data_IF_348003049972
#
_entry.id   IF_348003049972
#
_cell.length_a   1.000
_cell.length_b   1.000
_cell.length_c   1.000
_cell.angle_alpha   90.00
_cell.angle_beta   90.00
_cell.angle_gamma   90.00
#
_symmetry.space_group_name_H-M   'P 1'
#
loop_
_entity.id
_entity.type
_entity.pdbx_description
1 polymer ?
#
# COMPACT_ATOMS: atom_id res chain seq x y z
N UNK A 1 1.66 24.88 51.56
CA UNK A 1 2.73 23.82 50.79
C UNK A 1 0.73 23.09 50.77
N UNK A 2 -0.15 23.48 49.79
CA UNK A 2 -1.25 23.16 49.84
C UNK A 2 -2.21 22.93 48.55
N UNK A 3 -1.84 22.23 47.93
CA UNK A 3 -2.88 22.06 46.18
C UNK A 3 -2.66 21.10 45.49
N UNK A 4 -2.57 19.37 45.51
CA UNK A 4 -2.69 19.11 44.90
C UNK A 4 -4.00 19.00 43.73
N UNK A 5 -3.53 19.87 42.62
CA UNK A 5 -4.67 19.76 41.97
C UNK A 5 -4.77 18.89 40.82
N UNK A 6 -6.29 18.02 41.01
CA UNK A 6 -6.41 16.94 39.96
C UNK A 6 -6.58 17.44 38.87
N UNK A 7 -5.65 17.30 37.79
CA UNK A 7 -6.11 17.07 36.37
C UNK A 7 -6.23 18.06 36.29
N UNK A 8 -5.20 19.33 35.26
CA UNK A 8 -5.17 20.63 34.72
C UNK A 8 -6.95 19.93 33.35
N UNK A 9 -7.43 20.94 32.70
CA UNK A 9 -8.41 20.86 31.33
C UNK A 9 -7.30 20.24 30.38
N UNK A 10 -6.25 21.05 30.49
CA UNK A 10 -4.93 20.81 29.49
C UNK A 10 -4.68 19.36 29.54
N UNK A 11 -4.52 18.75 30.60
CA UNK A 11 -3.42 17.00 31.01
C UNK A 11 -4.71 16.31 30.47
N UNK A 12 -5.98 16.87 30.80
CA UNK A 12 -7.37 15.95 30.52
C UNK A 12 -7.34 15.74 29.02
N UNK A 13 -6.76 16.39 28.13
CA UNK A 13 -6.66 16.47 26.72
C UNK A 13 -5.76 15.73 26.20
N UNK A 14 -4.90 16.10 26.88
CA UNK A 14 -3.59 14.63 26.62
C UNK A 14 -3.65 13.56 26.89
N UNK A 15 -4.21 13.50 28.13
CA UNK A 15 -4.89 11.68 28.34
C UNK A 15 -5.89 11.47 27.78
N UNK A 16 -6.35 12.58 27.22
CA UNK A 16 -7.65 11.59 25.73
C UNK A 16 -7.40 11.42 24.53
N UNK A 17 -5.95 12.21 24.05
CA UNK A 17 -5.00 11.25 23.31
C UNK A 17 -4.23 10.34 23.30
N UNK A 18 -4.33 10.21 24.33
CA UNK A 18 -3.17 9.18 24.88
C UNK A 18 -4.15 7.72 24.69
N UNK A 19 -5.55 7.67 24.71
CA UNK A 19 -6.67 6.62 24.58
C UNK A 19 -6.36 6.17 23.22
N UNK A 20 -5.49 6.30 22.37
CA UNK A 20 -5.47 6.14 20.54
C UNK A 20 -4.33 5.15 21.61
N UNK A 21 -3.13 4.96 21.66
CA UNK A 21 -2.52 4.23 22.13
C UNK A 21 -2.82 2.76 22.96
N UNK A 22 -1.95 1.58 22.38
CA UNK A 22 -2.50 0.20 23.02
C UNK A 22 -2.62 0.40 24.77
N UNK A 23 -3.25 -0.24 25.01
CA UNK A 23 -3.67 -0.27 26.56
C UNK A 23 -2.13 -0.60 27.38
N UNK A 24 -1.04 -1.33 27.17
CA UNK A 24 -0.07 -1.71 27.68
C UNK A 24 0.98 -0.83 26.99
N UNK A 25 0.66 0.18 26.23
CA UNK A 25 2.21 0.79 26.25
C UNK A 25 1.84 2.09 26.99
N UNK A 26 0.28 2.58 27.11
CA UNK A 26 -0.08 3.62 28.25
C UNK A 26 0.16 3.08 29.84
N UNK A 27 -0.02 1.94 30.00
CA UNK A 27 0.01 1.50 31.71
C UNK A 27 1.64 1.55 31.64
N UNK A 28 2.59 1.92 30.87
CA UNK A 28 4.52 1.77 30.83
C UNK A 28 4.41 3.26 30.52
N UNK A 29 3.86 3.65 29.77
CA UNK A 29 4.73 5.12 29.10
C UNK A 29 3.45 6.69 29.43
N UNK A 30 2.22 5.86 29.58
CA UNK A 30 1.28 7.37 29.65
C UNK A 30 1.48 8.56 31.00
N UNK A 31 2.12 8.20 31.74
CA UNK A 31 2.58 9.44 32.69
C UNK A 31 3.62 9.71 32.40
N UNK A 32 4.76 9.59 31.99
CA UNK A 32 5.75 10.31 31.68
C UNK A 32 5.73 11.01 30.50
N UNK A 33 5.06 10.34 29.36
CA UNK A 33 4.68 11.37 27.84
C UNK A 33 3.64 12.26 28.21
N UNK A 34 2.77 11.94 29.04
CA UNK A 34 2.03 13.18 29.45
C UNK A 34 2.24 14.72 30.24
N UNK A 35 3.52 13.87 30.67
CA UNK A 35 3.64 15.21 31.85
C UNK A 35 4.87 15.65 30.94
N UNK A 36 6.12 15.28 30.14
CA UNK A 36 6.58 16.12 29.05
C UNK A 36 5.49 16.96 28.20
N UNK A 37 4.82 16.40 27.76
CA UNK A 37 3.98 17.58 27.09
C UNK A 37 3.35 19.01 27.50
N UNK A 38 2.74 18.60 28.86
CA UNK A 38 2.49 19.64 29.64
C UNK A 38 3.96 20.25 30.29
N UNK A 39 5.21 20.35 30.51
CA UNK A 39 6.00 20.92 30.39
C UNK A 39 6.18 21.74 29.37
N UNK A 40 6.75 21.02 28.03
CA UNK A 40 6.68 21.37 26.64
C UNK A 40 5.47 22.77 26.66
N UNK A 41 3.83 22.61 26.98
CA UNK A 41 3.30 23.32 26.77
C UNK A 41 3.05 24.73 27.51
N UNK A 42 3.67 24.11 29.20
CA UNK A 42 3.23 25.23 29.96
C UNK A 42 4.71 25.85 29.65
N UNK A 43 6.12 25.50 29.19
CA UNK A 43 7.15 27.00 28.68
C UNK A 43 6.68 27.42 27.56
N UNK A 44 5.40 27.37 26.42
CA UNK A 44 4.79 27.92 25.70
C UNK A 44 3.83 28.40 25.69
N UNK A 45 3.35 29.04 27.19
CA UNK A 45 2.50 29.02 27.73
C UNK A 45 0.61 28.85 27.17
N UNK A 46 0.63 27.46 26.84
CA UNK A 46 -0.36 26.93 25.94
C UNK A 46 -1.46 26.57 26.69
N UNK A 47 -2.65 26.61 26.38
CA UNK A 47 -3.68 26.35 27.30
C UNK A 47 -4.42 24.80 26.78
N UNK A 48 -3.97 24.73 25.58
CA UNK A 48 -4.43 23.73 24.90
C UNK A 48 -3.37 22.95 23.66
N UNK A 49 -3.03 21.53 23.48
CA UNK A 49 -2.32 20.95 22.20
C UNK A 49 -3.07 21.48 21.17
N UNK A 50 -2.09 21.57 20.38
CA UNK A 50 -2.03 22.11 19.03
C UNK A 50 -2.36 20.99 18.20
N UNK A 51 -2.95 21.40 17.02
CA UNK A 51 -2.89 20.75 15.73
C UNK A 51 -2.22 19.64 15.73
N UNK A 52 -0.94 20.06 15.36
CA UNK A 52 0.08 19.39 14.93
C UNK A 52 0.04 18.03 15.53
N UNK A 53 0.54 18.36 17.21
CA UNK A 53 0.43 17.27 18.00
C UNK A 53 -0.74 17.01 17.86
N UNK A 54 -1.81 17.01 18.04
CA UNK A 54 -3.14 15.99 17.99
C UNK A 54 -2.88 14.88 16.42
N UNK A 55 -2.28 15.67 15.71
CA UNK A 55 -1.95 14.48 14.16
C UNK A 55 -0.71 13.82 14.65
N UNK A 56 0.07 14.00 15.11
CA UNK A 56 1.23 13.02 15.90
C UNK A 56 1.07 12.22 16.66
N UNK A 57 0.08 12.79 17.77
CA UNK A 57 0.12 11.76 18.78
C UNK A 57 -1.04 10.52 18.33
N UNK A 58 -1.84 11.04 17.06
CA UNK A 58 -2.74 9.98 16.62
C UNK A 58 -2.15 8.94 15.42
N UNK A 59 -0.92 9.94 15.11
CA UNK A 59 -0.52 8.78 13.92
C UNK A 59 0.97 7.84 14.76
N UNK A 60 1.17 8.08 15.67
CA UNK A 60 2.46 7.46 16.33
C UNK A 60 1.47 6.23 17.05
N UNK A 61 0.03 6.78 17.77
CA UNK A 61 -0.63 5.40 18.31
C UNK A 61 -1.29 4.71 17.25
N UNK A 62 -1.37 4.72 16.28
CA UNK A 62 -1.90 4.51 14.86
C UNK A 62 -0.80 3.16 14.39
N UNK A 63 0.36 3.86 14.81
CA UNK A 63 1.61 2.89 14.09
C UNK A 63 2.22 2.16 15.16
N UNK A 64 2.16 2.54 16.66
CA UNK A 64 2.02 1.49 17.46
C UNK A 64 1.21 0.42 17.92
N UNK A 65 -0.10 0.58 17.26
CA UNK A 65 -1.22 -0.22 17.10
C UNK A 65 -0.61 -2.05 16.11
N UNK A 66 -0.66 -0.98 14.59
CA UNK A 66 0.12 -1.51 13.68
C UNK A 66 1.30 -2.41 13.79
N UNK A 67 2.13 -1.77 14.43
CA UNK A 67 3.44 -2.99 15.10
C UNK A 67 3.30 -3.89 16.06
N UNK A 68 1.75 -4.52 16.29
CA UNK A 68 1.09 -5.15 17.03
C UNK A 68 0.72 -6.40 15.83
N UNK A 69 -0.12 -5.93 14.57
CA UNK A 69 -0.49 -6.56 14.03
C UNK A 69 0.91 -7.51 12.38
N UNK A 70 1.55 -5.85 12.95
CA UNK A 70 2.71 -6.77 11.67
C UNK A 70 4.00 -5.80 12.04
N UNK A 71 5.06 -6.72 12.54
CA UNK A 71 6.57 -6.57 12.64
C UNK A 71 7.00 -5.01 11.39
N UNK A 72 7.70 -3.76 12.30
CA UNK A 72 7.81 -2.62 11.23
C UNK A 72 8.25 -2.55 10.28
N UNK A 73 9.61 -3.68 10.43
CA UNK A 73 10.12 -3.64 8.68
C UNK A 73 9.58 -4.70 7.55
N UNK A 74 8.81 -5.47 8.35
CA UNK A 74 8.11 -6.11 7.47
C UNK A 74 7.34 -4.70 6.67
N UNK A 75 6.35 -4.57 7.36
CA UNK A 75 5.42 -3.25 7.50
C UNK A 75 5.78 -2.08 5.84
N UNK A 76 7.24 -1.87 6.71
CA UNK A 76 7.92 -0.98 5.79
C UNK A 76 8.29 -1.69 4.44
N UNK A 77 8.93 -2.62 4.42
CA UNK A 77 8.97 -3.76 2.72
C UNK A 77 7.75 -4.06 2.24
N UNK A 78 6.72 -4.35 2.61
CA UNK A 78 5.80 -4.25 2.37
C UNK A 78 4.81 -3.11 1.81
N UNK A 79 5.29 -1.99 2.34
CA UNK A 79 4.61 -0.75 1.69
C UNK A 79 5.32 -0.18 0.77
N UNK A 80 7.13 -0.95 0.25
CA UNK A 80 7.89 -0.49 -0.85
C UNK A 80 7.19 -1.38 -1.85
N UNK A 81 6.64 -2.47 -1.74
CA UNK A 81 6.18 -3.16 -2.71
C UNK A 81 4.84 -2.80 -2.93
N UNK A 82 3.98 -2.85 -2.39
CA UNK A 82 2.99 -2.06 -2.48
C UNK A 82 2.90 -0.75 -3.50
N UNK A 83 3.73 0.14 -3.36
CA UNK A 83 3.91 1.25 -3.60
C UNK A 83 4.74 1.39 -5.11
N UNK A 84 5.58 0.27 -5.59
CA UNK A 84 5.97 -0.30 -7.00
C UNK A 84 5.48 -0.70 -7.27
N UNK A 85 4.64 -1.55 -6.88
CA UNK A 85 3.84 -2.55 -7.80
C UNK A 85 2.04 -1.78 -8.27
N UNK A 86 2.02 -0.98 -7.43
CA UNK A 86 0.86 0.27 -7.45
C UNK A 86 1.51 1.09 -8.47
N UNK A 87 2.60 2.10 -8.25
CA UNK A 87 2.97 2.54 -9.65
C UNK A 87 3.80 1.90 -10.90
N UNK A 88 4.08 0.66 -11.08
CA UNK A 88 4.34 0.06 -12.23
C UNK A 88 2.82 -0.51 -13.15
N UNK A 89 2.44 -0.87 -12.23
CA UNK A 89 0.71 -1.62 -12.87
C UNK A 89 -0.16 0.08 -13.72
N UNK A 90 -0.12 1.34 -12.50
CA UNK A 90 -0.61 2.71 -13.21
C UNK A 90 0.21 3.09 -14.20
N UNK A 91 1.37 3.16 -14.32
CA UNK A 91 1.94 3.16 -15.55
C UNK A 91 2.09 2.76 -16.66
N UNK A 92 1.93 1.04 -16.51
CA UNK A 92 1.12 0.07 -17.68
C UNK A 92 -0.38 0.71 -17.77
N UNK A 93 -1.09 0.79 -17.23
CA UNK A 93 -2.76 0.90 -17.62
C UNK A 93 -2.17 2.75 -18.37
N UNK A 94 -1.65 3.30 -18.09
CA UNK A 94 -1.50 4.98 -18.65
C UNK A 94 -0.64 4.53 -20.01
N UNK A 95 0.11 3.73 -20.19
CA UNK A 95 0.99 3.26 -21.56
C UNK A 95 -0.12 2.91 -22.42
N UNK A 96 -0.57 2.04 -22.23
CA UNK A 96 -1.20 0.69 -22.84
C UNK A 96 -2.54 1.04 -23.29
N UNK A 97 -3.72 1.52 -22.19
CA UNK A 97 -5.10 1.61 -22.27
C UNK A 97 -5.35 3.36 -22.32
N UNK A 98 -4.77 3.96 -21.45
CA UNK A 98 -5.41 5.68 -21.30
C UNK A 98 -4.49 6.11 -22.71
N UNK A 99 -3.19 6.40 -22.72
CA UNK A 99 -2.43 7.42 -23.66
C UNK A 99 -3.08 6.44 -25.10
N UNK A 100 -2.08 4.81 -24.68
CA UNK A 100 -1.93 4.28 -26.11
C UNK A 100 -1.77 5.34 -27.37
N UNK A 101 -0.79 5.88 -27.60
CA UNK A 101 -0.08 6.65 -28.82
C UNK A 101 0.15 6.12 -30.45
N UNK A 102 0.20 4.28 -30.11
CA UNK A 102 -0.12 4.27 -31.19
C UNK A 102 -1.05 3.74 -31.89
N UNK A 103 -2.47 4.04 -31.27
CA UNK A 103 -4.01 3.96 -31.81
C UNK A 103 -3.88 5.42 -32.17
N UNK A 104 -4.26 5.97 -33.82
CA UNK A 104 -4.14 6.81 -33.87
C UNK A 104 -5.85 7.69 -34.15
N UNK A 105 -6.48 8.36 -33.45
CA UNK A 105 -7.62 8.74 -33.18
C UNK A 105 -9.03 8.53 -31.84
N UNK A 106 -10.09 8.63 -32.04
CA UNK A 106 -10.98 7.53 -31.45
C UNK A 106 -11.11 6.34 -31.52
N UNK A 107 -11.15 5.32 -31.47
CA UNK A 107 -11.76 4.27 -31.61
C UNK A 107 -12.89 3.76 -31.28
N UNK A 108 -13.81 4.89 -30.70
CA UNK A 108 -15.12 5.02 -30.66
C UNK A 108 -15.62 6.06 -29.94
N UNK A 109 -15.63 7.02 -31.36
CA UNK A 109 -15.94 8.16 -31.60
C UNK A 109 -17.78 8.71 -30.89
N UNK A 110 -17.99 7.68 -31.30
CA UNK A 110 -19.74 8.33 -30.73
C UNK A 110 -20.14 8.00 -29.27
N UNK A 111 -18.95 6.93 -28.48
CA UNK A 111 -19.42 6.30 -27.30
C UNK A 111 -18.46 6.87 -26.30
N UNK A 112 -17.16 7.60 -26.76
CA UNK A 112 -15.90 7.77 -25.65
C UNK A 112 -15.51 9.27 -26.12
N UNK A 113 -15.77 10.73 -25.26
CA UNK A 113 -14.94 11.51 -25.37
C UNK A 113 -14.00 11.46 -24.54
N UNK A 114 -12.72 12.10 -25.47
CA UNK A 114 -11.66 12.17 -25.12
C UNK A 114 -10.96 13.05 -24.47
N UNK A 115 -10.35 13.11 -24.34
CA UNK A 115 -9.59 14.23 -23.37
C UNK A 115 -8.08 14.39 -23.54
N UNK A 116 -7.73 15.25 -24.61
CA UNK A 116 -6.94 15.18 -25.18
C UNK A 116 -6.75 14.04 -26.02
N UNK A 117 -5.20 13.55 -25.56
CA UNK A 117 -4.57 12.74 -26.29
C UNK A 117 -5.28 11.06 -25.31
N UNK A 118 -5.66 11.47 -24.50
CA UNK A 118 -6.24 10.04 -23.32
C UNK A 118 -7.74 10.03 -23.33
N UNK A 119 -7.84 8.54 -23.44
CA UNK A 119 -9.47 7.71 -23.97
C UNK A 119 -9.98 7.66 -22.27
N UNK A 120 -9.59 7.67 -21.24
CA UNK A 120 -9.67 7.19 -19.97
C UNK A 120 -8.89 8.22 -18.58
N UNK A 121 -9.73 7.72 -17.53
CA UNK A 121 -9.21 8.85 -16.45
C UNK A 121 -7.85 7.94 -15.83
N UNK A 122 -7.30 7.20 -16.67
CA UNK A 122 -6.01 6.61 -16.21
C UNK A 122 -4.39 7.44 -15.95
N UNK A 123 -4.66 8.52 -16.84
CA UNK A 123 -3.51 9.26 -16.85
C UNK A 123 -3.41 9.95 -15.09
N UNK A 124 -4.88 10.33 -14.63
CA UNK A 124 -4.62 10.87 -13.66
C UNK A 124 -4.13 10.10 -11.98
N UNK A 125 -4.23 8.52 -12.25
CA UNK A 125 -3.64 7.34 -11.47
C UNK A 125 -2.41 7.35 -11.88
N UNK A 126 -1.65 7.35 -13.04
CA UNK A 126 -0.11 7.34 -13.13
C UNK A 126 0.63 8.71 -12.74
N UNK A 127 -0.36 9.88 -12.85
CA UNK A 127 0.44 10.98 -12.18
C UNK A 127 0.29 10.91 -10.49
N UNK A 128 -0.87 10.28 -10.05
CA UNK A 128 -0.62 10.58 -8.25
C UNK A 128 0.23 9.01 -8.19
N UNK A 129 0.59 8.30 -8.62
CA UNK A 129 1.23 7.41 -8.36
C UNK A 129 2.55 7.48 -8.49
N UNK A 130 3.22 8.16 -9.66
CA UNK A 130 4.57 8.84 -10.01
C UNK A 130 4.81 10.03 -8.94
N UNK A 131 3.98 10.67 -8.69
CA UNK A 131 3.58 11.67 -7.50
C UNK A 131 4.46 11.32 -6.02
N UNK A 132 4.06 9.96 -5.80
CA UNK A 132 4.16 9.08 -4.78
C UNK A 132 5.35 8.44 -4.46
N UNK A 133 5.61 8.22 -5.57
CA UNK A 133 7.51 7.50 -5.77
C UNK A 133 8.27 7.79 -5.74
N UNK A 134 8.50 9.52 -6.66
CA UNK A 134 9.52 10.05 -6.80
C UNK A 134 9.62 10.97 -5.21
N UNK A 135 8.16 11.17 -4.54
CA UNK A 135 8.18 11.91 -2.92
C UNK A 135 8.74 10.52 -1.91
N UNK A 136 8.69 9.52 -2.37
CA UNK A 136 9.37 8.54 -1.62
C UNK A 136 10.92 8.08 -1.78
N UNK A 137 11.12 8.38 -3.24
CA UNK A 137 12.86 8.69 -3.50
C UNK A 137 13.39 10.06 -2.58
N UNK A 138 12.74 10.59 -2.45
CA UNK A 138 13.30 12.55 -2.60
C UNK A 138 13.19 12.34 -0.52
N UNK A 139 12.77 11.18 -0.27
CA UNK A 139 12.76 11.69 1.28
C UNK A 139 11.07 12.24 1.90
N UNK A 140 10.29 12.65 0.97
CA UNK A 140 9.45 13.92 1.61
C UNK A 140 8.14 12.69 1.67
N UNK A 141 7.98 11.55 1.89
CA UNK A 141 7.07 10.74 2.17
C UNK A 141 5.30 11.35 2.77
N UNK A 142 5.55 12.85 3.51
CA UNK A 142 4.19 13.19 3.36
C UNK A 142 3.52 13.49 1.76
N UNK A 143 4.42 14.15 1.27
CA UNK A 143 3.50 14.72 -0.10
C UNK A 143 2.92 12.90 -0.67
N UNK A 144 4.18 12.10 -0.44
CA UNK A 144 3.34 10.86 -1.15
C UNK A 144 1.77 10.21 -0.46
N UNK A 145 2.11 10.43 1.06
CA UNK A 145 0.52 9.95 1.60
C UNK A 145 -0.59 10.79 1.03
N UNK A 146 -0.27 11.67 1.02
CA UNK A 146 -1.28 12.76 0.40
C UNK A 146 -1.83 12.29 -0.99
N UNK A 147 -0.53 12.15 -1.74
CA UNK A 147 -1.63 11.55 -3.29
C UNK A 147 -1.88 10.42 -3.16
N UNK A 148 -1.26 9.38 -2.66
CA UNK A 148 -1.95 8.09 -2.21
C UNK A 148 -3.76 8.01 -1.44
N UNK A 149 -3.57 9.33 -0.58
CA UNK A 149 -5.02 9.49 -0.31
C UNK A 149 -6.02 10.09 -1.52
N UNK A 150 -5.43 10.63 -1.84
CA UNK A 150 -6.25 11.23 -3.02
C UNK A 150 -6.64 10.48 -4.26
N UNK A 151 -5.45 9.08 -4.47
CA UNK A 151 -5.57 8.35 -5.49
C UNK A 151 -6.56 7.04 -4.56
N UNK A 152 -6.56 6.94 -3.79
CA UNK A 152 -8.07 6.03 -3.04
C UNK A 152 -9.26 6.86 -2.78
N UNK A 153 -9.33 7.84 -2.66
CA UNK A 153 -10.51 9.22 -3.07
C UNK A 153 -11.12 8.79 -4.09
N UNK A 154 -10.12 9.18 -5.29
CA UNK A 154 -9.87 8.82 -6.96
C UNK A 154 -11.14 7.78 -7.67
N UNK A 155 -9.94 6.90 -7.15
CA UNK A 155 -10.25 5.37 -7.42
C UNK A 155 -11.90 4.66 -6.84
N UNK A 156 -12.43 5.41 -5.63
CA UNK A 156 -13.85 5.28 -5.22
C UNK A 156 -14.62 6.21 -5.68
N UNK A 157 -14.40 7.63 -6.26
CA UNK A 157 -15.73 8.09 -6.51
C UNK A 157 -15.86 8.15 -8.25
N UNK A 158 -14.40 8.23 -8.88
CA UNK A 158 -14.55 8.38 -10.12
C UNK A 158 -15.49 7.24 -10.98
N UNK A 159 -15.66 5.93 -10.59
CA UNK A 159 -16.81 5.05 -11.27
C UNK A 159 -18.12 5.50 -11.51
N UNK A 160 -18.52 6.15 -10.08
CA UNK A 160 -19.68 6.48 -9.86
C UNK A 160 -20.18 8.12 -10.75
N UNK A 161 -19.24 9.13 -10.47
CA UNK A 161 -19.11 10.11 -11.48
C UNK A 161 -19.39 10.32 -12.52
N UNK A 162 -18.19 9.01 -13.20
CA UNK A 162 -18.10 9.47 -14.66
C UNK A 162 -19.73 8.44 -15.46
N UNK A 163 -20.50 8.21 -14.85
CA UNK A 163 -21.68 7.41 -15.28
C UNK A 163 -22.71 8.66 -15.68
N UNK A 164 -22.27 9.64 -14.86
CA UNK A 164 -23.07 10.39 -15.57
C UNK A 164 -22.67 12.18 -16.41
N UNK A 165 -21.68 11.74 -16.96
CA UNK A 165 -20.94 12.25 -18.26
C UNK A 165 -20.89 11.46 -18.92
N UNK A 166 -21.69 11.19 -20.26
CA UNK A 166 -21.71 10.34 -21.03
C UNK A 166 -20.29 10.60 -22.08
N UNK A 167 -19.61 9.08 -22.44
CA UNK A 167 -18.48 9.50 -23.18
C UNK A 167 -16.95 9.27 -22.04
N UNK A 168 -17.16 9.98 -21.51
CA UNK A 168 -15.94 10.07 -20.22
C UNK A 168 -15.78 8.58 -19.60
N UNK A 169 -14.95 7.60 -19.59
CA UNK A 169 -14.47 6.37 -19.13
C UNK A 169 -13.74 6.44 -18.24
N UNK A 170 -13.63 5.95 -16.95
CA UNK A 170 -13.16 5.69 -15.43
C UNK A 170 -12.61 4.33 -16.21
N UNK A 171 -10.80 4.68 -15.64
CA UNK A 171 -10.28 3.17 -15.54
C UNK A 171 -11.43 1.82 -15.15
N UNK A 172 -11.35 0.93 -15.39
CA UNK A 172 -12.05 -0.71 -14.77
C UNK A 172 -12.06 -0.51 -13.40
N UNK A 173 -12.90 -0.94 -12.84
CA UNK A 173 -13.34 -0.89 -11.24
C UNK A 173 -12.58 -2.05 -10.38
N UNK A 174 -11.95 -3.17 -11.21
CA UNK A 174 -11.03 -4.23 -11.16
C UNK A 174 -9.33 -3.38 -10.99
N UNK A 175 -9.17 -2.52 -11.61
CA UNK A 175 -7.69 -1.93 -12.13
C UNK A 175 -7.62 -0.89 -10.44
N UNK A 176 -8.87 -0.04 -10.32
CA UNK A 176 -9.14 0.86 -9.33
C UNK A 176 -9.31 0.62 -8.25
N UNK A 177 -9.36 -0.65 -8.13
CA UNK A 177 -9.63 -1.75 -6.78
C UNK A 177 -8.17 -2.25 -6.52
N UNK A 178 -7.13 -2.27 -7.64
CA UNK A 178 -6.21 -3.04 -7.39
C UNK A 178 -5.27 -1.47 -6.90
N UNK A 179 -5.34 -0.63 -7.36
CA UNK A 179 -4.70 0.84 -7.31
C UNK A 179 -5.01 1.17 -5.35
N UNK A 180 -6.02 1.36 -5.28
CA UNK A 180 -6.21 1.42 -3.71
C UNK A 180 -6.40 0.45 -3.12
N UNK A 181 -6.25 -0.65 -3.17
CA UNK A 181 -5.48 -2.09 -2.26
C UNK A 181 -4.11 -1.51 -2.35
N UNK A 182 -3.01 -1.18 -3.11
CA UNK A 182 -2.14 -1.11 -3.42
C UNK A 182 -1.54 0.42 -2.00
N UNK A 183 -2.04 1.30 -2.76
CA UNK A 183 -1.86 2.47 -1.73
C UNK A 183 -2.57 2.28 -0.17
N UNK A 184 -3.25 1.52 -0.22
CA UNK A 184 -3.77 1.44 1.61
C UNK A 184 -2.73 0.54 2.09
N UNK A 185 -1.91 -0.22 1.49
CA UNK A 185 -0.62 -0.58 2.31
C UNK A 185 0.26 -0.20 2.16
N UNK A 186 0.95 0.85 0.91
CA UNK A 186 1.56 1.35 0.68
C UNK A 186 1.61 2.88 2.27
N UNK A 187 0.35 3.53 2.53
CA UNK A 187 0.27 4.34 2.95
C UNK A 187 0.61 4.10 4.93
N UNK A 188 0.28 2.62 5.17
CA UNK A 188 0.52 2.05 6.22
C UNK A 188 2.43 1.83 6.93
N UNK A 189 2.95 1.67 5.59
CA UNK A 189 4.77 2.07 6.34
C UNK A 189 5.31 3.15 5.67
N UNK A 190 6.43 3.20 6.05
CA UNK A 190 7.31 4.32 5.25
C UNK A 190 7.93 3.23 4.15
N UNK A 191 8.07 3.70 2.95
CA UNK A 191 8.66 2.78 1.78
C UNK A 191 10.42 3.35 1.92
N UNK A 192 10.93 1.87 1.93
CA UNK A 192 12.45 1.99 1.64
C UNK A 192 13.08 3.32 0.48
N UNK A 193 13.93 4.13 0.66
CA UNK A 193 14.16 4.96 -0.36
C UNK A 193 15.81 4.34 -0.67
N UNK A 194 15.63 3.51 -1.91
CA UNK A 194 16.61 3.10 -2.64
C UNK A 194 15.93 3.28 -4.01
N UNK A 195 17.05 2.94 -5.21
CA UNK A 195 17.66 2.64 -6.27
C UNK A 195 16.67 1.30 -6.97
N UNK A 196 16.96 0.40 -6.01
CA UNK A 196 15.64 -0.77 -6.05
C UNK A 196 14.74 -0.96 -5.93
N UNK A 197 13.69 0.47 -5.58
CA UNK A 197 12.39 0.85 -5.35
C UNK A 197 12.42 1.05 -6.91
N UNK A 198 12.99 2.03 -7.58
CA UNK A 198 13.05 2.45 -8.72
C UNK A 198 12.56 1.39 -10.12
N UNK A 199 13.70 0.58 -10.00
CA UNK A 199 13.78 -0.83 -10.57
C UNK A 199 12.46 -1.71 -10.48
N UNK A 200 12.22 -1.88 -8.95
CA UNK A 200 11.10 -2.99 -9.01
C UNK A 200 9.80 -2.08 -9.41
N UNK A 201 9.53 -0.92 -9.38
CA UNK A 201 8.64 -0.38 -10.24
C UNK A 201 8.70 -0.29 -11.84
N UNK A 202 9.61 -0.45 -11.96
CA UNK A 202 9.92 -0.46 -13.90
C UNK A 202 9.65 -1.94 -14.14
N UNK A 203 10.19 -3.20 -13.41
CA UNK A 203 9.83 -4.66 -13.16
C UNK A 203 8.00 -4.89 -13.12
N UNK A 204 7.81 -4.32 -12.33
CA UNK A 204 6.06 -3.85 -12.23
C UNK A 204 5.35 -3.74 -13.63
N UNK A 205 5.83 -2.18 -13.89
CA UNK A 205 5.50 -1.77 -15.27
C UNK A 205 5.69 -2.81 -16.24
N UNK A 206 6.38 -3.51 -16.82
CA UNK A 206 7.46 -4.24 -17.91
C UNK A 206 5.87 -5.63 -17.52
N UNK A 207 5.83 -5.89 -16.45
CA UNK A 207 4.87 -7.00 -16.46
C UNK A 207 3.30 -6.32 -16.48
N UNK A 208 2.84 -5.85 -16.29
CA UNK A 208 2.12 -4.55 -16.56
C UNK A 208 1.38 -4.63 -18.15
N UNK A 209 2.74 -4.17 -18.64
CA UNK A 209 2.64 -3.94 -20.11
C UNK A 209 2.38 -5.81 -20.78
N UNK A 210 3.01 -6.67 -20.44
CA UNK A 210 3.26 -7.81 -20.89
C UNK A 210 1.53 -8.81 -20.30
N UNK A 211 1.05 -8.51 -19.51
CA UNK A 211 -0.19 -8.48 -19.45
C UNK A 211 -1.39 -8.28 -19.85
N UNK A 212 -1.20 -6.89 -20.58
CA UNK A 212 -1.95 -6.58 -21.69
C UNK A 212 -1.91 -6.96 -23.05
N UNK A 213 -0.73 -7.26 -23.26
CA UNK A 213 -0.09 -8.01 -24.16
C UNK A 213 -0.60 -9.48 -24.75
N UNK A 214 -0.90 -9.84 -23.56
CA UNK A 214 -1.36 -11.07 -24.06
C UNK A 214 -2.70 -11.48 -24.55
N UNK A 215 -3.48 -10.80 -24.47
CA UNK A 215 -5.44 -10.69 -24.88
C UNK A 215 -5.11 -11.07 -26.37
N UNK A 216 -4.17 -11.04 -27.22
CA UNK A 216 -4.14 -11.57 -28.28
C UNK A 216 -4.61 -10.69 -29.25
N UNK A 217 -5.01 -9.60 -29.32
CA UNK A 217 -5.75 -8.76 -30.00
C UNK A 217 -4.92 -8.23 -31.31
N UNK A 218 -5.29 -7.94 -32.47
CA UNK A 218 -5.25 -7.49 -33.56
C UNK A 218 -4.70 -5.88 -33.75
N UNK A 219 -3.60 -6.28 -34.06
CA UNK A 219 -2.12 -5.25 -34.79
C UNK A 219 -3.27 -3.47 -34.71
N UNK A 220 -3.30 -2.88 -33.27
CA UNK A 220 -4.33 -1.51 -33.70
C UNK A 220 -5.03 -1.54 -33.29
N UNK A 221 -5.90 -2.91 -32.48
CA UNK A 221 -7.21 -2.65 -31.22
C UNK A 221 -6.85 -1.79 -30.33
N UNK A 222 -7.93 -1.31 -29.59
CA UNK A 222 -7.65 -0.62 -28.26
C UNK A 222 -8.08 -1.62 -27.32
N UNK A 223 -6.85 -1.70 -26.18
CA UNK A 223 -6.68 -2.25 -25.14
C UNK A 223 -7.33 -1.41 -24.06
N UNK A 224 -9.27 -2.04 -23.59
CA UNK A 224 -9.69 -1.30 -22.71
C UNK A 224 -8.94 -1.75 -21.16
N UNK A 225 -8.83 -0.66 -20.46
CA UNK A 225 -8.76 -0.91 -18.62
C UNK A 225 -8.49 -2.43 -18.37
N UNK A 226 -9.80 -3.18 -18.83
CA UNK A 226 -10.75 -4.56 -18.24
C UNK A 226 -9.43 -5.34 -18.84
N UNK A 227 -9.07 -5.68 -20.22
CA UNK A 227 -7.84 -5.66 -20.27
C UNK A 227 -7.19 -6.25 -19.67
N UNK A 228 -6.22 -5.94 -18.44
CA UNK A 228 -5.66 -6.26 -17.43
C UNK A 228 -5.19 -7.46 -17.23
N UNK A 229 -7.46 -7.80 -17.00
CA UNK A 229 -7.66 -8.42 -16.50
C UNK A 229 -7.57 -9.78 -17.20
N UNK A 230 -8.50 -9.87 -18.31
CA UNK A 230 -8.83 -10.87 -19.11
C UNK A 230 -7.12 -11.35 -19.88
N UNK A 231 -6.17 -10.52 -19.82
CA UNK A 231 -4.94 -10.87 -20.06
C UNK A 231 -3.71 -11.22 -18.76
N UNK A 232 -4.34 -11.32 -17.53
CA UNK A 232 -3.72 -11.36 -16.17
C UNK A 232 -2.42 -12.65 -16.28
N UNK A 233 -2.29 -13.61 -17.08
CA UNK A 233 -1.96 -14.58 -17.22
C UNK A 233 -0.61 -14.66 -16.95
N UNK A 234 0.57 -13.56 -17.44
CA UNK A 234 1.51 -13.28 -16.99
C UNK A 234 2.01 -12.33 -15.65
N UNK A 235 0.98 -11.93 -14.99
CA UNK A 235 0.84 -11.32 -13.84
C UNK A 235 0.75 -12.46 -12.71
N UNK A 236 -0.72 -13.61 -13.02
CA UNK A 236 -0.41 -14.48 -12.47
C UNK A 236 0.63 -15.90 -12.88
N UNK A 237 1.16 -15.95 -13.16
CA UNK A 237 2.47 -16.78 -13.31
C UNK A 237 3.68 -16.05 -12.51
N UNK A 238 3.70 -14.90 -12.65
CA UNK A 238 4.90 -14.07 -11.81
C UNK A 238 4.35 -14.09 -10.34
N UNK A 239 3.52 -14.00 -10.05
CA UNK A 239 3.27 -14.28 -8.32
C UNK A 239 3.04 -15.39 -8.01
N UNK A 240 2.77 -16.77 -8.94
CA UNK A 240 2.76 -18.20 -8.68
C UNK A 240 4.26 -18.36 -8.47
N UNK A 241 5.22 -17.63 -8.80
CA UNK A 241 6.41 -18.10 -9.27
C UNK A 241 7.15 -17.21 -7.59
N UNK A 242 6.66 -16.37 -7.33
CA UNK A 242 6.69 -15.47 -6.07
C UNK A 242 6.38 -16.35 -4.74
N UNK A 243 5.84 -16.90 -5.58
CA UNK A 243 4.82 -17.52 -3.90
C UNK A 243 5.55 -18.87 -3.77
N UNK A 244 6.06 -19.89 -4.80
CA UNK A 244 7.24 -20.69 -4.81
C UNK A 244 8.14 -20.02 -3.98
N UNK A 245 8.63 -19.18 -4.69
CA UNK A 245 10.18 -18.54 -3.87
C UNK A 245 10.16 -18.30 -2.18
N UNK A 246 8.67 -17.78 -2.07
CA UNK A 246 8.20 -17.48 -0.50
C UNK A 246 8.25 -18.76 0.16
N UNK A 247 7.88 -19.72 -0.40
CA UNK A 247 7.47 -21.39 0.68
C UNK A 247 8.77 -21.47 0.18
N UNK A 248 10.37 -21.49 -0.68
CA UNK A 248 11.02 -22.30 -0.44
C UNK A 248 12.26 -21.17 0.70
N UNK A 249 11.74 -19.94 0.71
CA UNK A 249 12.58 -18.62 1.75
C UNK A 249 11.78 -19.60 3.16
N UNK A 250 10.58 -19.62 3.23
CA UNK A 250 10.21 -20.26 4.51
C UNK A 250 10.46 -21.37 5.36
N UNK A 251 11.02 -22.30 4.23
CA UNK A 251 11.66 -23.58 4.26
C UNK A 251 13.27 -23.43 5.03
N UNK A 252 13.97 -22.49 4.43
CA UNK A 252 15.18 -21.71 4.37
C UNK A 252 14.99 -21.11 5.69
N UNK A 253 13.75 -20.86 6.72
CA UNK A 253 13.82 -20.40 7.54
C UNK A 253 13.97 -18.55 7.42
N UNK A 254 13.55 -17.77 6.51
CA UNK A 254 13.83 -16.45 6.25
C UNK A 254 12.52 -15.87 6.58
N UNK A 255 11.91 -16.13 7.20
CA UNK A 255 10.42 -15.70 7.59
C UNK A 255 10.32 -14.30 7.18
N UNK A 256 11.41 -13.00 7.81
CA UNK A 256 10.86 -11.70 7.39
C UNK A 256 10.84 -11.51 5.91
N UNK A 257 11.83 -12.31 5.06
CA UNK A 257 11.55 -12.37 3.89
C UNK A 257 10.32 -12.46 3.22
N UNK A 258 9.58 -13.79 4.00
CA UNK A 258 8.28 -14.56 3.21
C UNK A 258 7.33 -13.24 3.84
N UNK A 259 7.04 -12.96 4.85
CA UNK A 259 5.96 -12.07 4.96
C UNK A 259 6.13 -10.93 4.42
N UNK A 260 7.19 -10.25 4.38
CA UNK A 260 7.66 -9.33 3.23
C UNK A 260 6.76 -9.29 1.58
N UNK A 261 7.02 -10.52 1.40
CA UNK A 261 6.55 -11.37 -0.15
C UNK A 261 5.34 -11.03 0.06
N UNK A 262 4.86 -12.11 1.26
CA UNK A 262 3.09 -12.46 1.60
C UNK A 262 2.31 -10.92 1.68
N UNK A 263 2.94 -9.96 2.45
CA UNK A 263 2.06 -8.47 2.80
C UNK A 263 2.30 -7.93 1.61
N UNK A 264 2.88 -7.77 0.64
CA UNK A 264 3.50 -6.79 -0.42
C UNK A 264 2.18 -7.43 -1.49
N UNK A 265 2.59 -8.31 -1.73
CA UNK A 265 1.43 -9.99 -2.54
C UNK A 265 0.04 -9.24 -2.37
N UNK A 266 -0.60 -9.00 -1.31
CA UNK A 266 -2.15 -9.35 -0.52
C UNK A 266 -2.60 -8.24 -1.28
N UNK A 267 -2.84 -6.49 -1.94
CA UNK A 267 -3.38 -5.90 -3.01
C UNK A 267 -3.89 -6.67 -4.21
N UNK A 268 -2.65 -7.21 -4.70
CA UNK A 268 -2.82 -8.06 -5.80
C UNK A 268 -4.06 -9.36 -6.23
N UNK A 269 -3.97 -10.15 -5.09
CA UNK A 269 -4.16 -11.52 -4.80
C UNK A 269 -5.87 -10.72 -4.22
N UNK A 270 -6.17 -10.08 -3.47
CA UNK A 270 -7.54 -9.43 -2.93
C UNK A 270 -8.09 -9.39 -4.58
N UNK A 271 -7.38 -8.37 -5.16
CA UNK A 271 -7.98 -7.75 -6.51
C UNK A 271 -8.42 -9.16 -7.22
N UNK A 272 -8.00 -10.07 -7.63
CA UNK A 272 -8.02 -11.28 -8.38
C UNK A 272 -9.14 -11.80 -7.69
N UNK A 273 -8.95 -12.08 -6.41
CA UNK A 273 -10.14 -13.25 -6.19
C UNK A 273 -11.52 -12.15 -5.86
N UNK A 274 -11.26 -10.77 -5.89
CA UNK A 274 -12.41 -10.29 -5.71
C UNK A 274 -13.12 -10.33 -7.53
N UNK A 275 -12.37 -10.26 -8.17
CA UNK A 275 -12.71 -9.97 -9.34
C UNK A 275 -13.47 -11.52 -10.44
N UNK A 276 -12.53 -12.60 -9.80
CA UNK A 276 -13.59 -14.05 -9.93
C UNK A 276 -14.33 -13.58 -9.66
N UNK A 277 -14.66 -13.79 -8.02
CA UNK A 277 -16.11 -14.12 -7.65
C UNK A 277 -17.38 -12.75 -7.92
N UNK A 278 -16.39 -11.57 -9.04
CA UNK A 278 -17.15 -11.04 -9.74
C UNK A 278 -18.27 -11.69 -11.30
N UNK A 279 -17.42 -12.77 -11.12
CA UNK A 279 -17.45 -13.67 -12.91
C UNK A 279 -16.24 -12.61 -14.17
N UNK A 280 -15.67 -11.99 -13.42
CA UNK A 280 -14.69 -10.99 -14.75
C UNK A 280 -13.44 -12.25 -15.19
N UNK A 281 -13.13 -13.27 -14.52
CA UNK A 281 -11.86 -13.82 -15.02
C UNK A 281 -12.56 -14.98 -15.14
N UNK A 282 -12.43 -15.05 -16.08
CA UNK A 282 -13.22 -16.39 -17.15
C UNK A 282 -11.55 -17.14 -17.66
N UNK A 283 -10.37 -17.19 -17.46
CA UNK A 283 -9.64 -18.02 -18.30
C UNK A 283 -8.18 -18.45 -17.38
N UNK A 284 -8.13 -17.53 -16.19
CA UNK A 284 -6.89 -17.57 -14.93
C UNK A 284 -7.23 -18.66 -14.38
N UNK A 285 -5.82 -19.57 -13.78
CA UNK A 285 -6.27 -20.63 -13.09
C UNK A 285 -7.03 -19.96 -11.75
N UNK A 286 -7.33 -20.90 -10.99
CA UNK A 286 -8.38 -20.50 -9.78
C UNK A 286 -7.32 -19.85 -8.89
N UNK A 287 -8.29 -18.39 -8.32
CA UNK A 287 -7.54 -17.23 -7.65
C UNK A 287 -7.17 -18.71 -6.23
N UNK A 288 -8.22 -19.39 -5.92
CA UNK A 288 -7.99 -19.99 -4.92
C UNK A 288 -6.16 -20.70 -4.04
N UNK A 289 -5.53 -20.82 -5.41
CA UNK A 289 -4.36 -21.62 -5.74
C UNK A 289 -3.08 -20.30 -5.22
N UNK A 290 -3.36 -19.38 -5.24
CA UNK A 290 -2.50 -18.07 -5.05
C UNK A 290 -3.08 -17.33 -3.56
N UNK A 291 -4.35 -17.51 -3.25
CA UNK A 291 -5.08 -16.64 -2.23
C UNK A 291 -4.68 -17.48 -1.15
N UNK A 292 -4.41 -18.89 -1.10
CA UNK A 292 -4.49 -19.93 0.31
C UNK A 292 -2.87 -19.81 0.87
N UNK A 293 -1.62 -19.41 -0.12
CA UNK A 293 -0.61 -19.12 0.32
C UNK A 293 -0.52 -18.03 1.37
N UNK A 294 -1.14 -17.09 0.57
CA UNK A 294 -0.93 -15.57 1.18
C UNK A 294 -1.94 -15.30 2.48
N UNK A 295 -2.96 -16.33 2.25
CA UNK A 295 -3.90 -15.94 3.73
C UNK A 295 -3.21 -16.63 4.56
N UNK A 296 -2.57 -17.63 4.58
CA UNK A 296 -1.65 -18.25 5.64
C UNK A 296 -0.10 -17.98 5.99
N UNK A 297 -0.06 -17.32 5.26
CA UNK A 297 1.18 -16.23 5.24
C UNK A 297 0.89 -15.27 6.48
N UNK A 298 -0.09 -14.36 5.74
CA UNK A 298 -0.95 -13.35 6.43
C UNK A 298 -0.87 -13.96 7.89
N UNK A 299 -1.60 -14.92 8.23
CA UNK A 299 -2.07 -15.41 10.04
C UNK A 299 -1.06 -15.61 10.50
N UNK A 300 0.26 -16.40 9.59
CA UNK A 300 1.57 -16.39 10.46
C UNK A 300 2.45 -15.38 11.15
N UNK A 301 2.21 -13.72 10.05
CA UNK A 301 2.53 -13.17 10.07
C UNK A 301 2.20 -11.94 11.78
N UNK A 302 0.62 -12.49 11.66
CA UNK A 302 -0.18 -11.82 12.97
C UNK A 302 0.26 -12.60 14.49
N UNK A 303 0.47 -14.27 14.20
CA UNK A 303 0.68 -14.52 14.98
C UNK A 303 2.43 -14.55 15.56
N UNK A 304 2.99 -14.58 15.07
CA UNK A 304 4.25 -13.78 15.03
C UNK A 304 4.70 -13.16 15.85
N UNK A 305 3.68 -11.77 15.23
CA UNK A 305 3.91 -10.18 15.45
C UNK A 305 3.57 -10.15 16.98
N UNK A 306 2.60 -10.65 17.64
CA UNK A 306 1.62 -10.73 18.58
C UNK A 306 2.54 -11.83 19.76
N UNK A 307 3.45 -12.27 19.44
CA UNK A 307 4.34 -12.86 20.36
C UNK A 307 3.94 -14.09 20.47
N UNK A 308 2.64 -14.59 19.73
CA UNK A 308 1.95 -15.82 20.15
C UNK A 308 2.78 -16.92 19.01
N UNK A 309 3.54 -16.43 18.35
CA UNK A 309 4.24 -17.86 17.41
C UNK A 309 5.84 -17.31 17.24
N UNK A 310 6.33 -18.43 17.79
CA UNK A 310 8.07 -17.79 17.82
C UNK A 310 8.84 -18.75 16.23
N UNK A 311 8.96 -17.74 15.67
CA UNK A 311 9.55 -18.09 13.99
C UNK A 311 10.98 -17.76 14.52
N UNK A 312 11.87 -18.51 14.56
CA UNK A 312 13.51 -18.81 14.16
C UNK A 312 13.99 -18.03 12.86
N UNK A 313 14.22 -16.73 12.98
CA UNK A 313 14.72 -16.04 11.72
C UNK A 313 16.51 -16.47 11.33
N UNK A 314 16.97 -16.57 10.72
CA UNK A 314 18.41 -16.74 10.63
C UNK A 314 18.84 -15.57 10.15
N UNK A 315 18.23 -14.75 9.69
CA UNK A 315 19.21 -13.63 9.26
C UNK A 315 19.27 -12.52 10.74
N UNK A 316 18.49 -12.94 11.39
CA UNK A 316 18.99 -11.91 12.89
C UNK A 316 19.67 -12.37 13.70
N UNK A 317 19.97 -13.73 13.85
CA UNK A 317 20.69 -14.47 14.18
C UNK A 317 22.60 -13.94 13.87
N UNK A 318 22.18 -14.05 12.32
CA UNK A 318 23.78 -13.46 11.77
C UNK A 318 23.87 -12.41 12.36
N UNK A 319 23.28 -11.53 11.85
CA UNK A 319 23.36 -9.92 12.23
C UNK A 319 23.99 -9.67 13.62
N UNK A 320 23.05 -10.66 15.20
CA UNK A 320 23.67 -10.30 16.30
C UNK A 320 25.09 -10.64 16.84
N UNK A 321 25.47 -11.66 15.82
CA UNK A 321 26.30 -12.58 16.24
C UNK A 321 28.15 -11.56 15.64
N UNK A 322 27.61 -10.32 14.76
CA UNK A 322 28.35 -9.73 14.10
C UNK A 322 28.59 -8.29 14.77
N UNK A 323 27.43 -7.93 15.73
CA UNK A 323 27.58 -6.76 16.81
C UNK A 323 28.51 -7.46 17.82
N UNK A 324 29.94 -6.66 18.47
CA UNK A 324 30.89 -6.92 19.58
C UNK A 324 30.22 -7.03 20.29
N UNK A 325 30.02 -7.47 21.59
CA UNK A 325 29.83 -7.42 22.67
C UNK A 325 29.81 -5.79 23.29
N UNK A 326 28.86 -5.18 23.83
CA UNK A 326 29.02 -3.60 24.20
C UNK A 326 29.34 -4.57 25.51
N UNK A 327 30.77 -3.65 26.14
CA UNK A 327 31.64 -3.87 26.96
C UNK A 327 30.87 -2.32 28.06
#
# INVERSE_FOLDING_TARGET
MTAQRSGSPLEARYRRLTRWYPRTWRAANEDAFVGTLLDVADAEGRAAPTRQERLDIVGHAVSARLDRIVVPHVRDAGSTIALTMGTGFALAEFLVSSWAPWIHGNPVPKSLVQVGPFRDSGFVFAALWLVALTAALAGRWAVGRIALTVCILAAVVTPYWFVRFPGVWSVDRGTLALFAACALVALIGRPVRSHHSAAAAAGWFLLGVASYGSVGHLTGAWLISRSLWDGNLWAWYAVGVIEVAAVGLAVARLWTVVFTITLGLTPYILTVVGNELRGILTESGSAGVIAAPVALGLVLLVLHSSGKLELTDRTRRRVERIRPPRT
#
